data_IF_463134779768
#
_entry.id   IF_463134779768
#
_cell.length_a   1.000
_cell.length_b   1.000
_cell.length_c   1.000
_cell.angle_alpha   90.00
_cell.angle_beta   90.00
_cell.angle_gamma   90.00
#
_symmetry.space_group_name_H-M   'P 1'
#
loop_
_entity.id
_entity.type
_entity.pdbx_description
1 polymer ?
#
# COMPACT_ATOMS: atom_id res chain seq x y z
N UNK A 1 78.60 65.18 12.77
CA UNK A 1 77.10 64.30 13.16
C UNK A 1 76.96 62.93 12.64
N UNK A 2 76.61 62.38 14.21
CA UNK A 2 76.82 61.01 14.49
C UNK A 2 75.44 61.00 14.83
N UNK A 3 74.45 59.64 13.96
CA UNK A 3 73.20 59.50 14.31
C UNK A 3 73.22 57.80 14.81
N UNK A 4 72.96 58.00 16.52
CA UNK A 4 73.00 57.14 17.37
C UNK A 4 71.20 56.47 17.04
N UNK A 5 71.21 55.31 15.91
CA UNK A 5 70.10 54.48 16.35
C UNK A 5 69.83 53.69 17.49
N UNK A 6 69.39 54.06 18.69
CA UNK A 6 68.79 52.91 19.55
C UNK A 6 67.83 52.52 19.53
N UNK A 7 67.89 50.58 18.96
CA UNK A 7 66.42 49.81 18.96
C UNK A 7 66.37 49.84 20.16
N UNK A 8 64.96 50.42 20.59
CA UNK A 8 64.29 50.20 21.80
C UNK A 8 63.42 49.05 21.98
N UNK A 9 63.98 47.90 22.27
CA UNK A 9 63.69 46.55 22.38
C UNK A 9 62.46 46.58 23.32
N UNK A 10 60.80 47.09 23.22
CA UNK A 10 60.01 47.02 23.86
C UNK A 10 59.29 45.98 24.07
N UNK A 11 60.08 45.22 24.75
CA UNK A 11 58.77 43.63 25.26
C UNK A 11 57.75 43.80 25.93
N UNK A 12 56.44 44.29 25.45
CA UNK A 12 55.26 43.78 25.62
C UNK A 12 55.18 42.59 24.81
N UNK A 13 54.17 41.26 25.13
CA UNK A 13 53.97 40.22 24.78
C UNK A 13 53.09 40.38 24.02
N UNK A 14 53.92 39.85 22.63
CA UNK A 14 53.52 39.28 21.49
C UNK A 14 52.54 38.26 21.20
N UNK A 15 53.00 37.44 22.53
CA UNK A 15 52.18 36.36 22.44
C UNK A 15 50.69 36.61 23.32
N UNK A 16 50.68 37.28 23.64
CA UNK A 16 49.44 37.49 24.62
C UNK A 16 48.40 38.12 23.63
N UNK A 17 49.02 39.27 22.29
CA UNK A 17 48.25 39.50 21.12
C UNK A 17 48.16 38.54 20.10
N UNK A 18 48.63 37.47 20.26
CA UNK A 18 48.52 36.31 19.06
C UNK A 18 47.57 34.90 19.66
N UNK A 19 47.64 34.45 20.51
CA UNK A 19 47.03 34.21 21.51
C UNK A 19 45.37 34.42 21.85
N UNK A 20 45.40 35.40 21.66
CA UNK A 20 43.93 35.97 22.19
C UNK A 20 43.21 36.35 20.84
N UNK A 21 44.08 36.75 19.68
CA UNK A 21 43.41 36.54 18.28
C UNK A 21 43.25 34.86 17.72
N UNK A 22 44.13 33.94 18.51
CA UNK A 22 43.87 32.47 18.35
C UNK A 22 42.87 32.06 19.17
N UNK A 23 42.65 32.63 20.32
CA UNK A 23 41.18 32.04 20.96
C UNK A 23 40.24 33.11 20.46
N UNK A 24 40.00 33.86 20.57
CA UNK A 24 39.15 35.29 19.78
C UNK A 24 38.44 34.54 18.31
N UNK A 25 39.41 34.00 17.62
CA UNK A 25 38.83 33.70 16.04
C UNK A 25 38.22 32.29 16.71
N UNK A 26 38.91 31.23 16.64
CA UNK A 26 38.15 30.12 17.45
C UNK A 26 36.78 30.27 18.07
N UNK A 27 36.85 30.71 19.00
CA UNK A 27 35.42 31.30 19.82
C UNK A 27 34.15 32.17 19.09
N UNK A 28 34.72 32.53 18.43
CA UNK A 28 34.09 33.49 17.35
C UNK A 28 33.84 32.75 15.93
N UNK A 29 34.40 31.53 15.62
CA UNK A 29 34.05 30.54 14.44
C UNK A 29 33.26 30.03 15.27
N UNK A 30 33.05 29.28 16.20
CA UNK A 30 31.85 28.56 17.20
C UNK A 30 30.35 29.34 17.60
N UNK A 31 30.76 30.57 17.98
CA UNK A 31 29.57 31.35 18.00
C UNK A 31 28.66 31.31 16.44
N UNK A 32 29.69 31.52 15.78
CA UNK A 32 28.89 31.65 14.07
C UNK A 32 28.27 30.48 13.89
N UNK A 33 29.29 29.06 14.09
CA UNK A 33 28.29 28.13 13.69
C UNK A 33 27.33 27.51 14.42
N UNK A 34 27.14 28.00 16.17
CA UNK A 34 26.07 27.73 16.77
C UNK A 34 24.90 28.71 16.51
N UNK A 35 25.08 29.95 15.87
CA UNK A 35 24.31 30.46 15.82
C UNK A 35 23.59 30.15 13.82
N UNK A 36 24.32 29.82 13.09
CA UNK A 36 23.91 29.07 12.33
C UNK A 36 23.27 27.65 12.34
N UNK A 37 23.61 26.89 13.20
CA UNK A 37 22.77 25.97 13.62
C UNK A 37 21.44 25.95 14.33
N UNK A 38 21.33 26.73 14.91
CA UNK A 38 20.15 27.64 16.03
C UNK A 38 19.07 28.02 14.42
N UNK A 39 19.84 28.79 13.81
CA UNK A 39 18.96 29.37 12.61
C UNK A 39 18.47 28.56 11.59
N UNK A 40 19.05 27.52 11.14
CA UNK A 40 18.86 26.32 10.62
C UNK A 40 17.72 24.99 11.28
N UNK A 41 17.81 25.04 12.43
CA UNK A 41 16.70 24.21 13.29
C UNK A 41 15.58 25.15 13.44
N UNK A 42 15.33 26.68 13.87
CA UNK A 42 14.44 27.26 13.62
C UNK A 42 13.62 27.46 12.29
N UNK A 43 14.45 27.67 11.08
CA UNK A 43 13.92 27.80 9.78
C UNK A 43 13.55 26.22 9.68
N UNK A 44 13.78 25.22 10.07
CA UNK A 44 13.56 23.33 9.71
C UNK A 44 11.73 23.67 10.78
N UNK A 45 11.90 24.24 11.72
CA UNK A 45 10.79 23.95 12.86
C UNK A 45 9.35 24.78 12.02
N UNK A 46 9.81 26.19 11.46
CA UNK A 46 9.04 26.89 11.40
C UNK A 46 8.29 26.54 9.78
N UNK A 47 9.31 26.34 8.71
CA UNK A 47 8.88 25.27 7.69
C UNK A 47 8.36 24.21 7.99
N UNK A 48 8.45 23.34 9.06
CA UNK A 48 7.98 22.01 9.78
C UNK A 48 6.35 22.25 10.26
N UNK A 49 5.70 23.70 10.69
CA UNK A 49 4.81 24.07 11.23
C UNK A 49 3.81 24.60 10.22
N UNK A 50 4.73 24.95 8.98
CA UNK A 50 4.14 25.65 7.76
C UNK A 50 3.14 24.28 6.93
N UNK A 51 3.79 23.09 7.12
CA UNK A 51 3.92 22.14 6.41
C UNK A 51 2.39 20.96 7.01
N UNK A 52 2.66 21.25 8.56
CA UNK A 52 1.62 20.57 9.15
C UNK A 52 0.25 20.56 8.90
N UNK A 53 -0.14 21.54 8.79
CA UNK A 53 -1.96 21.74 7.57
C UNK A 53 -1.85 20.77 7.09
N UNK A 54 -1.14 21.08 5.79
CA UNK A 54 -1.21 20.08 4.20
C UNK A 54 -0.73 18.67 4.67
N UNK A 55 -0.16 18.77 5.42
CA UNK A 55 0.09 17.10 6.16
C UNK A 55 -0.96 16.27 6.87
N UNK A 56 -1.80 17.39 7.70
CA UNK A 56 -3.07 16.63 8.38
C UNK A 56 -4.30 16.63 7.12
N UNK A 57 -4.57 17.70 5.67
CA UNK A 57 -5.59 17.46 5.06
C UNK A 57 -5.00 16.13 3.93
N UNK A 58 -3.70 16.24 3.59
CA UNK A 58 -3.82 14.67 2.97
C UNK A 58 -3.90 13.41 3.62
N UNK A 59 -4.19 13.65 5.09
CA UNK A 59 -4.00 12.33 6.13
C UNK A 59 -5.92 12.22 6.26
N UNK A 60 -6.42 12.84 6.40
CA UNK A 60 -7.96 13.30 6.07
C UNK A 60 -8.54 13.00 4.53
N UNK A 61 -8.00 13.35 3.55
CA UNK A 61 -8.55 13.12 2.23
C UNK A 61 -8.25 11.51 2.16
N UNK A 62 -7.02 10.95 2.69
CA UNK A 62 -6.63 9.50 3.06
C UNK A 62 -7.55 8.89 3.39
N UNK A 63 -8.11 9.11 4.63
CA UNK A 63 -9.22 8.47 5.42
C UNK A 63 -10.86 8.24 5.16
N UNK A 64 -11.43 9.26 4.11
CA UNK A 64 -12.22 9.26 3.59
C UNK A 64 -12.10 8.33 2.92
N UNK A 65 -11.28 8.47 1.65
CA UNK A 65 -10.57 7.51 0.51
C UNK A 65 -11.03 6.15 1.12
N UNK A 66 -10.38 5.44 2.12
CA UNK A 66 -10.37 4.53 2.60
C UNK A 66 -11.60 4.09 3.22
N UNK A 67 -12.63 5.02 3.83
CA UNK A 67 -13.71 4.82 3.87
C UNK A 67 -14.77 4.65 2.95
N UNK A 68 -14.98 4.96 1.88
CA UNK A 68 -15.63 5.27 1.15
C UNK A 68 -14.73 3.56 -0.13
N UNK A 69 -13.80 3.04 0.26
CA UNK A 69 -13.62 2.12 -0.35
C UNK A 69 -14.20 0.91 0.60
N UNK A 70 -14.04 0.79 1.33
CA UNK A 70 -14.75 -0.24 2.55
C UNK A 70 -16.09 0.26 2.44
N UNK A 71 -16.88 0.89 2.16
CA UNK A 71 -18.55 0.90 1.81
C UNK A 71 -18.65 0.30 1.02
N UNK A 72 -17.73 0.46 -0.21
CA UNK A 72 -17.86 -0.22 -1.64
C UNK A 72 -17.77 -1.41 -1.74
N UNK A 73 -16.66 -1.89 -1.12
CA UNK A 73 -16.25 -3.48 -0.74
C UNK A 73 -17.25 -3.89 -0.24
N UNK A 74 -18.20 -3.19 1.03
CA UNK A 74 -18.76 -4.10 2.13
C UNK A 74 -20.34 -4.29 1.02
N UNK A 75 -20.28 -3.86 -0.01
CA UNK A 75 -21.78 -4.08 -0.85
C UNK A 75 -21.21 -5.21 -1.19
N UNK A 76 -20.28 -5.44 -1.81
CA UNK A 76 -19.19 -6.56 -2.18
C UNK A 76 -19.68 -7.93 -1.93
N UNK A 77 -19.65 -8.02 0.09
CA UNK A 77 -19.60 -8.87 0.85
C UNK A 77 -20.88 -9.73 1.05
N UNK A 78 -21.77 -8.62 0.99
CA UNK A 78 -23.45 -8.73 1.32
C UNK A 78 -23.67 -9.82 0.85
N UNK A 79 -24.63 -10.85 1.50
CA UNK A 79 -25.01 -12.02 0.31
C UNK A 79 -26.59 -12.24 0.58
N UNK A 80 -26.93 -11.45 -0.78
CA UNK A 80 -28.20 -12.09 -0.68
C UNK A 80 -28.95 -13.29 -0.62
N UNK A 81 -29.67 -13.04 0.76
CA UNK A 81 -30.91 -13.34 1.10
C UNK A 81 -31.36 -14.21 0.34
N UNK A 82 -31.90 -13.82 -0.79
CA UNK A 82 -32.76 -14.66 -1.50
C UNK A 82 -31.75 -15.81 -2.42
N UNK A 83 -30.44 -15.55 -2.37
CA UNK A 83 -29.80 -16.17 -3.23
C UNK A 83 -29.27 -17.57 -2.16
N UNK A 84 -29.46 -17.32 -1.15
CA UNK A 84 -28.95 -18.38 0.35
C UNK A 84 -29.86 -20.13 0.09
N UNK A 85 -30.83 -19.64 -0.53
CA UNK A 85 -31.65 -21.11 -0.39
C UNK A 85 -31.26 -21.41 -1.68
N UNK A 86 -29.79 -21.57 -2.63
CA UNK A 86 -29.24 -22.13 -3.71
C UNK A 86 -28.40 -23.16 -2.48
N UNK A 87 -28.32 -24.20 -3.60
CA UNK A 87 -26.86 -25.12 -2.95
C UNK A 87 -25.92 -24.14 -3.30
N UNK A 88 -24.65 -24.39 -2.56
CA UNK A 88 -23.23 -23.35 -2.25
C UNK A 88 -22.57 -23.41 -4.01
N UNK A 89 -22.37 -24.51 -4.93
CA UNK A 89 -21.89 -24.54 -6.40
C UNK A 89 -22.64 -23.86 -7.24
N UNK A 90 -24.13 -23.35 -6.89
CA UNK A 90 -25.09 -22.47 -7.73
C UNK A 90 -25.57 -21.43 -7.37
N UNK A 91 -24.49 -20.83 -6.43
CA UNK A 91 -24.63 -19.55 -5.78
C UNK A 91 -23.40 -18.35 -6.96
N UNK A 92 -24.21 -17.42 -7.39
CA UNK A 92 -23.40 -16.72 -8.66
C UNK A 92 -21.71 -16.32 -7.48
N UNK A 93 -20.77 -16.21 -8.57
CA UNK A 93 -19.48 -15.77 -8.13
C UNK A 93 -19.52 -14.61 -8.52
N UNK A 94 -19.05 -13.14 -7.70
CA UNK A 94 -18.92 -12.16 -7.68
C UNK A 94 -18.07 -11.42 -8.59
N UNK A 95 -16.67 -11.90 -7.70
CA UNK A 95 -15.30 -11.06 -8.13
C UNK A 95 -14.64 -12.06 -9.48
N UNK A 96 -14.77 -13.61 -9.44
CA UNK A 96 -14.12 -14.18 -10.52
C UNK A 96 -15.13 -15.35 -11.38
N UNK A 97 -15.22 -15.73 -12.21
CA UNK A 97 -15.70 -16.18 -12.97
C UNK A 97 -14.83 -17.17 -13.97
N UNK A 98 -15.25 -18.42 -13.83
CA UNK A 98 -14.27 -19.42 -14.63
C UNK A 98 -14.65 -19.12 -16.64
N UNK A 99 -14.02 -18.97 -17.31
CA UNK A 99 -14.34 -18.79 -18.75
C UNK A 99 -14.64 -19.70 -19.57
N UNK A 100 -15.15 -19.63 -20.54
CA UNK A 100 -15.29 -20.94 -21.64
C UNK A 100 -14.68 -22.27 -21.61
N UNK A 101 -13.03 -21.77 -21.24
CA UNK A 101 -11.91 -22.58 -21.08
C UNK A 101 -11.51 -23.26 -19.33
N UNK A 102 -12.36 -23.25 -18.85
CA UNK A 102 -12.17 -22.97 -17.27
C UNK A 102 -10.78 -22.32 -16.47
N UNK A 103 -10.57 -21.36 -17.17
CA UNK A 103 -9.51 -20.08 -16.44
C UNK A 103 -10.67 -18.66 -15.39
N UNK A 104 -10.01 -19.32 -14.48
CA UNK A 104 -10.00 -18.24 -13.70
C UNK A 104 -10.17 -16.85 -13.92
N UNK A 105 -10.76 -16.09 -14.42
CA UNK A 105 -10.26 -14.86 -14.75
C UNK A 105 -11.50 -13.34 -13.72
N UNK A 106 -11.02 -12.44 -13.38
CA UNK A 106 -11.46 -11.23 -13.05
C UNK A 106 -12.77 -11.06 -13.51
N UNK A 107 -14.05 -10.57 -12.77
CA UNK A 107 -15.27 -10.15 -13.41
C UNK A 107 -15.42 -9.07 -12.95
N UNK A 108 -16.10 -8.37 -13.74
CA UNK A 108 -16.08 -7.25 -13.98
C UNK A 108 -17.51 -6.89 -13.09
N UNK A 109 -17.48 -5.92 -12.51
CA UNK A 109 -18.29 -6.01 -11.10
C UNK A 109 -19.28 -4.54 -11.14
N UNK A 110 -20.50 -4.33 -11.42
CA UNK A 110 -21.49 -3.24 -11.45
C UNK A 110 -21.23 -2.15 -10.46
N UNK A 111 -20.91 -2.57 -8.96
CA UNK A 111 -21.00 -2.31 -7.93
C UNK A 111 -19.87 -1.03 -7.57
N UNK A 112 -18.53 -1.84 -8.00
CA UNK A 112 -16.90 -1.28 -8.35
C UNK A 112 -16.71 -0.25 -10.11
N UNK A 113 -17.36 -0.95 -11.02
CA UNK A 113 -17.43 -0.69 -12.43
C UNK A 113 -16.14 -0.85 -12.54
N UNK A 114 -15.39 -1.57 -12.90
CA UNK A 114 -14.19 -2.20 -12.60
C UNK A 114 -13.95 -3.90 -12.22
N UNK A 115 -13.32 -4.55 -12.38
CA UNK A 115 -12.84 -5.82 -12.18
C UNK A 115 -11.82 -5.65 -10.80
N UNK A 116 -12.13 -6.20 -9.72
CA UNK A 116 -11.38 -6.73 -7.80
C UNK A 116 -10.24 -5.59 -8.43
N UNK A 117 -9.51 -6.28 -9.36
CA UNK A 117 -8.31 -6.44 -9.16
C UNK A 117 -7.58 -4.89 -9.77
N UNK A 118 -7.93 -4.34 -10.73
CA UNK A 118 -8.09 -3.05 -11.22
C UNK A 118 -8.18 -1.77 -10.38
N UNK A 119 -9.58 -2.42 -9.81
CA UNK A 119 -9.97 -1.45 -8.13
C UNK A 119 -8.97 -1.17 -7.27
N UNK A 120 -8.45 -2.19 -6.68
CA UNK A 120 -7.38 -2.36 -5.76
C UNK A 120 -5.93 -1.90 -6.36
N UNK A 121 -5.42 -1.95 -7.46
CA UNK A 121 -4.93 -1.08 -7.98
C UNK A 121 -4.49 0.43 -8.05
N UNK A 122 -5.82 0.83 -8.48
CA UNK A 122 -6.33 1.78 -8.52
C UNK A 122 -6.37 2.76 -6.78
N UNK A 123 -7.19 1.76 -6.19
CA UNK A 123 -6.92 2.08 -4.63
C UNK A 123 -5.60 2.47 -3.62
N UNK A 124 -4.58 1.42 -4.08
CA UNK A 124 -3.04 1.34 -4.03
C UNK A 124 -2.63 2.67 -3.89
N UNK A 125 -2.77 2.77 -5.44
CA UNK A 125 -1.91 4.11 -6.23
C UNK A 125 -2.67 5.53 -5.49
N UNK A 126 -3.55 5.74 -5.09
CA UNK A 126 -4.43 6.48 -4.43
C UNK A 126 -4.03 7.01 -3.12
N UNK A 127 -4.43 5.59 -2.04
CA UNK A 127 -3.71 6.06 -0.82
C UNK A 127 -2.24 6.42 -0.85
N UNK A 128 -1.29 5.21 -2.01
CA UNK A 128 0.27 6.21 -2.12
C UNK A 128 0.47 7.71 -2.13
N UNK A 129 -0.35 8.32 -3.55
CA UNK A 129 0.14 9.81 -3.54
C UNK A 129 -0.87 10.41 -2.19
N UNK A 130 -1.70 10.40 -1.35
CA UNK A 130 -1.28 10.98 -0.09
C UNK A 130 -0.85 10.78 0.71
N UNK A 131 -0.52 9.25 1.09
CA UNK A 131 0.85 8.85 2.13
C UNK A 131 1.80 9.66 2.34
N UNK A 132 2.33 9.78 0.91
CA UNK A 132 3.90 9.93 0.97
C UNK A 132 4.34 11.16 1.22
N UNK A 133 3.07 11.74 1.55
CA UNK A 133 3.23 13.65 1.36
C UNK A 133 3.23 13.82 2.84
N UNK A 134 2.46 12.82 3.67
CA UNK A 134 2.36 13.04 5.08
C UNK A 134 3.72 12.85 6.08
N UNK A 135 4.82 12.00 6.08
CA UNK A 135 5.97 11.34 6.99
C UNK A 135 6.35 9.73 6.78
N UNK A 136 7.60 9.45 6.91
CA UNK A 136 8.00 8.47 6.35
C UNK A 136 7.59 7.31 7.13
N UNK A 137 6.84 7.82 8.75
CA UNK A 137 5.65 6.67 9.50
C UNK A 137 4.96 6.06 8.31
N UNK A 138 3.88 7.08 7.27
CA UNK A 138 2.77 6.90 7.26
C UNK A 138 2.98 6.02 6.14
N UNK A 139 3.78 6.30 5.10
CA UNK A 139 4.77 5.61 4.03
C UNK A 139 5.48 4.41 4.25
N UNK A 140 5.85 3.85 5.45
CA UNK A 140 5.96 2.24 6.05
C UNK A 140 4.68 1.71 6.36
N UNK A 141 3.51 2.50 6.70
CA UNK A 141 2.18 1.75 6.95
C UNK A 141 1.47 1.69 5.43
N UNK A 142 1.84 2.25 4.11
CA UNK A 142 1.46 2.16 3.13
C UNK A 142 1.69 1.07 2.20
N UNK A 143 3.62 1.12 2.50
CA UNK A 143 4.16 -0.32 2.22
C UNK A 143 3.81 -1.91 2.88
N UNK A 144 3.24 -1.73 3.92
CA UNK A 144 2.73 -2.43 4.76
C UNK A 144 1.20 -3.01 4.05
N UNK A 145 0.63 -2.36 4.60
CA UNK A 145 -0.87 -2.62 3.72
C UNK A 145 -0.82 -3.09 2.07
N UNK A 146 0.12 -2.55 1.20
CA UNK A 146 0.47 -3.10 -0.13
C UNK A 146 0.62 -4.88 0.09
N UNK A 147 1.83 -4.24 0.78
CA UNK A 147 2.25 -5.91 1.11
C UNK A 147 0.95 -7.05 1.86
N UNK A 148 0.62 -6.33 2.56
CA UNK A 148 -0.76 -7.72 3.37
C UNK A 148 -2.23 -8.18 1.83
N UNK A 149 -2.13 -6.77 1.10
CA UNK A 149 -3.19 -6.77 0.02
C UNK A 149 -2.94 -7.78 -0.91
N UNK A 150 -1.57 -8.02 -1.50
CA UNK A 150 -1.05 -8.65 -2.38
C UNK A 150 -0.58 -10.70 -1.54
N UNK A 151 -0.25 -10.62 -0.11
CA UNK A 151 -0.12 -11.41 0.47
C UNK A 151 -1.18 -12.45 0.32
N UNK A 152 -2.20 -11.93 0.89
CA UNK A 152 -3.86 -12.12 1.23
C UNK A 152 -4.67 -12.84 -0.15
N UNK A 153 -3.97 -12.12 -1.27
CA UNK A 153 -4.42 -13.05 -2.61
C UNK A 153 -3.84 -14.02 -2.73
N UNK A 154 -2.72 -14.32 -2.25
CA UNK A 154 -1.42 -15.26 -2.57
C UNK A 154 -1.65 -16.38 -1.56
N UNK A 155 -2.22 -15.94 -0.55
CA UNK A 155 -2.86 -17.56 0.29
C UNK A 155 -4.43 -17.58 0.04
N UNK A 156 -5.26 -16.92 -0.33
CA UNK A 156 -6.59 -17.11 -0.82
C UNK A 156 -7.29 -17.55 -2.26
N UNK A 157 -6.08 -17.04 -3.03
CA UNK A 157 -6.93 -16.89 -4.60
C UNK A 157 -6.03 -17.41 -5.33
N UNK A 158 -4.49 -17.58 -5.08
CA UNK A 158 -3.99 -18.24 -5.71
C UNK A 158 -3.71 -19.90 -5.80
N UNK A 159 -4.30 -20.62 -4.74
CA UNK A 159 -4.57 -21.95 -4.54
C UNK A 159 -5.56 -22.15 -5.83
N UNK A 160 -6.61 -21.85 -4.91
CA UNK A 160 -7.72 -22.09 -6.03
C UNK A 160 -7.42 -21.70 -7.54
N UNK A 161 -6.47 -20.55 -8.53
CA UNK A 161 -6.38 -20.90 -9.36
C UNK A 161 -5.29 -22.02 -9.98
N UNK A 162 -4.62 -22.37 -9.17
CA UNK A 162 -3.75 -23.81 -9.38
C UNK A 162 -4.55 -24.57 -9.58
N UNK A 163 -5.73 -25.06 -8.65
CA UNK A 163 -6.25 -25.94 -8.77
C UNK A 163 -7.28 -26.11 -9.64
N UNK A 164 -8.06 -24.93 -10.57
CA UNK A 164 -8.48 -24.48 -11.66
C UNK A 164 -7.98 -24.67 -12.77
N UNK A 165 -6.47 -24.39 -12.78
CA UNK A 165 -5.56 -24.58 -14.10
C UNK A 165 -5.59 -26.50 -14.10
N UNK A 166 -4.97 -26.84 -12.39
CA UNK A 166 -4.94 -28.46 -12.52
C UNK A 166 -5.97 -29.14 -13.35
N UNK A 167 -7.46 -28.96 -12.86
CA UNK A 167 -8.35 -29.25 -13.14
C UNK A 167 -8.58 -29.25 -14.87
N UNK A 168 -7.92 -27.66 -15.08
CA UNK A 168 -8.20 -27.49 -16.72
C UNK A 168 -7.59 -28.68 -17.40
N UNK A 169 -5.92 -28.94 -17.32
CA UNK A 169 -5.09 -30.30 -17.55
C UNK A 169 -5.80 -31.80 -17.75
N UNK A 170 -6.36 -31.75 -16.78
CA UNK A 170 -7.29 -32.82 -16.58
C UNK A 170 -7.96 -33.24 -17.81
N UNK A 171 -9.08 -31.84 -17.61
CA UNK A 171 -10.35 -32.17 -19.01
C UNK A 171 -9.47 -32.25 -20.27
N UNK A 172 -8.40 -31.37 -20.15
CA UNK A 172 -7.58 -31.60 -22.05
C UNK A 172 -7.04 -33.21 -21.87
N UNK A 173 -6.63 -33.69 -20.95
CA UNK A 173 -5.62 -34.85 -20.95
C UNK A 173 -7.26 -35.99 -21.27
N UNK A 174 -7.78 -35.87 -20.65
CA UNK A 174 -8.95 -37.14 -20.54
C UNK A 174 -9.96 -37.06 -21.95
N UNK A 175 -10.01 -35.64 -22.07
CA UNK A 175 -10.78 -35.20 -23.75
C UNK A 175 -9.82 -34.97 -25.00
N UNK A 176 -8.89 -34.80 -25.22
CA UNK A 176 -8.10 -34.59 -25.89
C UNK A 176 -8.46 -35.43 -27.31
N UNK A 177 -8.46 -36.64 -27.33
CA UNK A 177 -8.45 -37.80 -28.40
C UNK A 177 -10.03 -37.33 -28.80
N UNK A 178 -11.22 -37.48 -27.99
CA UNK A 178 -12.92 -37.34 -28.64
C UNK A 178 -12.95 -36.02 -29.02
N UNK A 179 -13.01 -34.72 -28.18
CA UNK A 179 -12.54 -33.47 -28.21
C UNK A 179 -12.19 -32.53 -28.74
N UNK A 180 -11.40 -33.05 -29.48
CA UNK A 180 -9.83 -32.27 -29.92
C UNK A 180 -10.53 -30.86 -30.70
N UNK A 181 -11.20 -30.13 -30.85
CA UNK A 181 -12.09 -29.42 -32.10
C UNK A 181 -12.11 -28.23 -31.07
N UNK A 182 -13.07 -28.79 -29.57
CA UNK A 182 -13.63 -28.11 -28.28
C UNK A 182 -12.33 -27.65 -27.30
N UNK A 183 -11.57 -28.15 -27.38
CA UNK A 183 -9.85 -28.22 -26.90
C UNK A 183 -9.36 -27.10 -27.58
N UNK A 184 -8.82 -26.96 -28.87
CA UNK A 184 -8.51 -26.71 -30.03
C UNK A 184 -8.79 -24.92 -29.95
N UNK A 185 -10.28 -24.94 -30.02
CA UNK A 185 -11.09 -23.69 -29.88
C UNK A 185 -11.32 -23.05 -28.82
N UNK A 186 -10.66 -23.99 -27.85
CA UNK A 186 -10.55 -23.21 -26.03
C UNK A 186 -11.93 -23.31 -25.62
N UNK A 187 -13.41 -24.50 -25.89
CA UNK A 187 -14.60 -23.65 -24.83
C UNK A 187 -14.44 -25.58 -24.73
N UNK A 188 -13.77 -25.37 -23.70
CA UNK A 188 -13.80 -26.80 -22.72
C UNK A 188 -15.16 -26.79 -22.34
N UNK A 189 -15.62 -25.84 -21.81
CA UNK A 189 -17.60 -26.07 -21.83
C UNK A 189 -18.39 -26.51 -22.47
N UNK A 190 -18.27 -26.84 -23.52
CA UNK A 190 -18.79 -27.83 -24.49
C UNK A 190 -18.81 -29.39 -24.16
N UNK A 191 -17.62 -29.93 -23.51
CA UNK A 191 -17.65 -31.27 -23.16
C UNK A 191 -18.38 -31.48 -22.30
N UNK A 192 -18.88 -32.90 -22.83
CA UNK A 192 -20.07 -33.27 -21.93
C UNK A 192 -19.26 -34.14 -20.92
N UNK A 193 -19.12 -33.59 -19.78
CA UNK A 193 -18.37 -34.18 -18.39
C UNK A 193 -18.89 -35.62 -18.11
N UNK A 194 -17.95 -36.60 -17.53
CA UNK A 194 -18.64 -37.11 -16.86
C UNK A 194 -18.83 -36.97 -15.69
N UNK A 195 -19.56 -37.81 -14.25
CA UNK A 195 -19.61 -37.55 -13.53
C UNK A 195 -18.43 -37.15 -11.93
N UNK A 196 -17.39 -37.70 -12.34
CA UNK A 196 -16.33 -37.98 -11.59
C UNK A 196 -15.59 -36.11 -11.78
N UNK A 197 -15.65 -35.96 -13.01
CA UNK A 197 -15.43 -34.36 -13.53
C UNK A 197 -16.25 -33.47 -13.34
N UNK A 198 -17.48 -33.63 -13.86
CA UNK A 198 -18.73 -32.36 -12.78
C UNK A 198 -18.47 -32.61 -11.42
N UNK A 199 -18.23 -33.59 -10.61
CA UNK A 199 -18.09 -33.45 -9.13
C UNK A 199 -16.58 -32.52 -8.72
N UNK A 200 -15.62 -32.53 -9.75
CA UNK A 200 -14.88 -32.10 -9.05
C UNK A 200 -14.65 -30.38 -9.51
N UNK A 201 -15.80 -29.98 -11.25
CA UNK A 201 -15.97 -29.01 -11.71
C UNK A 201 -16.50 -28.03 -10.04
N UNK A 202 -17.71 -29.02 -9.56
CA UNK A 202 -18.82 -28.18 -8.76
C UNK A 202 -17.98 -28.06 -7.46
N UNK A 203 -17.14 -28.67 -7.22
CA UNK A 203 -16.20 -28.28 -5.81
C UNK A 203 -15.66 -27.34 -5.99
N UNK A 204 -14.94 -27.32 -7.21
CA UNK A 204 -14.33 -26.15 -7.34
C UNK A 204 -14.53 -24.75 -7.49
N UNK A 205 -16.11 -24.73 -8.08
CA UNK A 205 -16.93 -23.34 -8.14
C UNK A 205 -17.27 -23.19 -6.71
N UNK A 206 -17.71 -24.21 -6.06
CA UNK A 206 -18.28 -23.88 -5.01
C UNK A 206 -16.68 -23.01 -3.49
N UNK A 207 -15.26 -24.30 -3.88
CA UNK A 207 -14.44 -23.36 -3.32
C UNK A 207 -14.30 -21.88 -3.72
N UNK A 208 -14.39 -21.60 -5.23
CA UNK A 208 -14.04 -20.13 -5.43
C UNK A 208 -14.87 -19.25 -4.72
N UNK A 209 -16.46 -19.37 -4.35
CA UNK A 209 -17.16 -18.61 -3.68
C UNK A 209 -16.82 -18.70 -2.13
N UNK A 210 -16.68 -19.51 -1.56
CA UNK A 210 -15.80 -19.46 -0.01
C UNK A 210 -14.37 -18.76 -0.16
N UNK A 211 -13.39 -19.09 -1.26
CA UNK A 211 -12.20 -17.86 -1.34
C UNK A 211 -12.67 -16.37 -1.78
N UNK A 212 -13.48 -16.34 -2.53
CA UNK A 212 -14.20 -14.50 -2.77
C UNK A 212 -14.78 -14.34 -1.20
N UNK A 213 -15.27 -15.19 -0.82
CA UNK A 213 -16.14 -13.94 0.92
C UNK A 213 -14.58 -13.91 1.46
N UNK A 214 -14.09 -15.11 1.95
CA UNK A 214 -12.80 -15.37 2.65
C UNK A 214 -11.91 -13.94 2.09
N UNK A 215 -11.66 -13.47 0.91
CA UNK A 215 -10.70 -12.47 0.40
C UNK A 215 -11.47 -11.26 0.63
N UNK A 216 -12.81 -10.99 0.54
CA UNK A 216 -13.25 -9.54 0.63
C UNK A 216 -13.38 -9.45 1.69
N UNK A 217 -13.58 -10.30 3.02
CA UNK A 217 -13.30 -9.97 4.41
C UNK A 217 -11.96 -9.74 4.59
N UNK A 218 -10.64 -10.13 4.27
CA UNK A 218 -9.70 -10.00 4.42
C UNK A 218 -9.50 -8.51 4.17
N UNK A 219 -9.70 -7.94 2.90
CA UNK A 219 -9.36 -6.85 1.80
C UNK A 219 -10.07 -5.76 2.86
N UNK A 220 -11.25 -6.00 3.11
CA UNK A 220 -11.77 -4.79 4.52
C UNK A 220 -11.29 -4.81 5.43
N UNK A 221 -10.46 -5.78 5.97
CA UNK A 221 -10.27 -6.00 7.37
C UNK A 221 -8.83 -4.74 7.36
N UNK A 222 -8.18 -5.50 5.63
CA UNK A 222 -6.79 -4.37 6.14
C UNK A 222 -7.04 -3.28 5.58
N UNK A 223 -8.12 -2.77 5.29
CA UNK A 223 -8.36 -0.85 4.75
C UNK A 223 -8.59 -0.39 6.13
N UNK A 224 -9.49 -1.36 7.50
CA UNK A 224 -9.84 -0.85 8.78
C UNK A 224 -8.40 -0.80 9.12
N UNK A 225 -7.61 -1.54 8.92
CA UNK A 225 -6.18 -1.56 9.81
C UNK A 225 -5.55 -0.62 9.57
N UNK A 226 -5.44 0.36 8.17
CA UNK A 226 -4.81 0.71 7.55
C UNK A 226 -5.38 2.47 8.07
N UNK A 227 -6.85 2.36 8.15
CA UNK A 227 -7.72 3.45 8.98
C UNK A 227 -7.03 3.98 9.99
N UNK A 228 -7.12 2.93 10.90
CA UNK A 228 -6.54 2.99 12.31
C UNK A 228 -5.49 3.31 12.52
N UNK A 229 -4.20 2.41 11.62
CA UNK A 229 -2.89 3.28 11.86
C UNK A 229 -2.91 4.70 11.32
N UNK A 230 -3.61 5.37 10.25
CA UNK A 230 -3.91 6.87 9.77
C UNK A 230 -4.20 7.48 11.05
N UNK A 231 -5.12 7.19 11.83
CA UNK A 231 -6.14 7.96 12.57
C UNK A 231 -5.15 8.14 13.43
N UNK A 232 -3.97 7.60 13.92
CA UNK A 232 -3.16 7.44 15.34
C UNK A 232 -2.32 8.21 14.82
N UNK A 233 -1.33 8.29 13.42
CA UNK A 233 -0.95 9.75 13.23
C UNK A 233 -1.65 10.80 12.38
N UNK A 234 -2.78 11.06 12.46
CA UNK A 234 -3.67 12.08 12.71
C UNK A 234 -3.00 12.92 14.03
N UNK A 235 -3.80 12.59 14.97
CA UNK A 235 -4.03 12.11 16.07
C UNK A 235 -2.60 12.87 17.19
N UNK A 236 -1.58 12.29 16.67
CA UNK A 236 -0.30 13.08 16.74
C UNK A 236 0.35 14.14 15.68
N UNK A 237 0.11 14.40 14.61
CA UNK A 237 0.17 15.66 14.28
C UNK A 237 -0.82 16.75 14.71
N UNK A 238 -2.11 16.43 14.76
CA UNK A 238 -2.68 17.66 15.79
C UNK A 238 -2.16 18.17 16.81
N UNK A 239 -1.99 16.74 17.85
CA UNK A 239 -0.99 17.26 19.01
C UNK A 239 0.03 18.43 19.03
N UNK A 240 0.85 18.30 17.54
CA UNK A 240 2.04 19.16 17.48
C UNK A 240 1.56 20.34 16.58
N UNK A 241 0.46 20.28 16.61
CA UNK A 241 -0.38 21.67 16.16
C UNK A 241 -0.61 22.88 17.43
N UNK A 242 -1.19 22.29 18.29
CA UNK A 242 -1.45 23.27 19.54
C UNK A 242 -0.24 23.43 21.05
N UNK A 243 1.40 23.15 20.37
CA UNK A 243 2.20 23.61 20.93
C UNK A 243 3.18 24.55 19.72
#
# INVERSE_FOLDING_TARGET
MGFNVTKVYGKTDTWIGFLGSYIGSVISGFVTLFGVMLSLKFTKYEAMKDKLPEKIEHLEECIDFIDENIDRLSVLERVDVSKMAKLIHLRPTKLYELDPNYNLTPKKNPNIDTTIDEYLKSSEKTIRKHLIKVNAEAHVRQNQFSHRLKKHYDVIINPIKQRVENFQSIIIDAYMETHADEITTGYLVRIDLNDEHRTMLNTIIRDIHLAELKYLGSIIEIHDGLKDDMLVILGRLTRKLDY
#
